data_IF_828766073475
#
_entry.id   IF_828766073475
#
_cell.length_a   1.000
_cell.length_b   1.000
_cell.length_c   1.000
_cell.angle_alpha   90.00
_cell.angle_beta   90.00
_cell.angle_gamma   90.00
#
_symmetry.space_group_name_H-M   'P 1'
#
loop_
_entity.id
_entity.type
_entity.pdbx_description
1 polymer ?
#
# COMPACT_ATOMS: atom_id res chain seq x y z
N UNK A 1 -29.80 10.76 -40.69
CA UNK A 1 -28.44 10.08 -40.69
C UNK A 1 -28.17 8.75 -39.92
N UNK A 2 -28.43 7.45 -39.55
CA UNK A 2 -28.14 6.40 -38.22
C UNK A 2 -26.09 6.40 -38.76
N UNK A 3 -25.67 6.51 -37.80
CA UNK A 3 -24.16 6.30 -37.92
C UNK A 3 -23.99 4.85 -38.51
N UNK A 4 -22.91 4.98 -39.12
CA UNK A 4 -22.58 3.48 -39.54
C UNK A 4 -21.89 2.78 -38.38
N UNK A 5 -21.61 3.36 -37.38
CA UNK A 5 -20.40 2.61 -36.11
C UNK A 5 -20.99 3.15 -35.04
N UNK A 6 -21.83 2.01 -34.50
CA UNK A 6 -22.39 2.23 -33.04
C UNK A 6 -21.01 3.12 -32.42
N UNK A 7 -21.37 4.65 -31.86
CA UNK A 7 -20.85 5.30 -31.06
C UNK A 7 -21.79 5.52 -30.03
N UNK A 8 -20.88 5.92 -28.65
CA UNK A 8 -21.50 6.31 -27.41
C UNK A 8 -20.35 7.31 -27.09
N UNK A 9 -21.33 8.72 -26.59
CA UNK A 9 -20.28 9.65 -26.14
C UNK A 9 -20.95 9.32 -24.33
N UNK A 10 -20.09 9.53 -23.38
CA UNK A 10 -20.08 9.11 -22.08
C UNK A 10 -19.39 10.71 -21.16
N UNK A 11 -20.69 11.29 -21.15
CA UNK A 11 -20.26 12.57 -19.77
C UNK A 11 -20.54 12.14 -18.63
N UNK A 12 -18.98 11.87 -17.52
CA UNK A 12 -19.01 11.15 -16.85
C UNK A 12 -19.36 12.47 -15.23
N UNK A 13 -18.17 13.58 -15.55
CA UNK A 13 -17.91 14.02 -14.09
C UNK A 13 -17.96 15.78 -14.76
N UNK A 14 -18.09 16.75 -14.01
CA UNK A 14 -18.08 17.88 -14.72
C UNK A 14 -16.53 18.43 -13.36
N UNK A 15 -15.48 19.47 -14.14
CA UNK A 15 -14.58 20.02 -13.59
C UNK A 15 -14.95 21.33 -12.73
N UNK A 16 -16.21 21.38 -12.98
CA UNK A 16 -16.79 22.98 -12.56
C UNK A 16 -17.42 22.19 -11.30
N UNK A 17 -17.47 21.09 -10.94
CA UNK A 17 -17.83 20.19 -9.43
C UNK A 17 -16.54 20.09 -8.49
N UNK A 18 -16.62 20.77 -7.92
CA UNK A 18 -15.56 19.77 -6.47
C UNK A 18 -15.14 18.29 -6.06
N UNK A 19 -16.65 18.24 -6.11
CA UNK A 19 -16.59 16.78 -5.27
C UNK A 19 -16.72 15.57 -7.13
N UNK A 20 -17.08 16.19 -7.45
CA UNK A 20 -16.35 15.30 -8.85
C UNK A 20 -15.04 15.49 -9.04
N UNK A 21 -14.13 16.11 -8.73
CA UNK A 21 -12.67 15.74 -9.16
C UNK A 21 -12.31 15.76 -7.81
N UNK A 22 -13.15 15.06 -6.76
CA UNK A 22 -12.74 14.24 -5.57
C UNK A 22 -12.81 12.54 -6.18
N UNK A 23 -13.59 12.27 -6.77
CA UNK A 23 -13.67 10.90 -7.33
C UNK A 23 -12.88 10.83 -8.60
N UNK A 24 -12.71 11.21 -9.37
CA UNK A 24 -11.85 11.69 -10.34
C UNK A 24 -10.31 11.14 -10.11
N UNK A 25 -10.02 12.28 -9.43
CA UNK A 25 -8.05 11.59 -8.52
C UNK A 25 -8.57 10.55 -7.41
N UNK A 26 -9.55 9.97 -7.49
CA UNK A 26 -9.83 8.07 -6.57
C UNK A 26 -9.09 6.92 -7.63
N UNK A 27 -7.96 6.40 -6.95
CA UNK A 27 -7.91 5.29 -8.13
C UNK A 27 -9.00 4.38 -7.76
N UNK A 28 -9.48 4.38 -6.80
CA UNK A 28 -10.52 3.26 -7.04
C UNK A 28 -11.89 3.45 -7.28
N UNK A 29 -12.31 4.96 -7.81
CA UNK A 29 -13.55 5.32 -8.22
C UNK A 29 -13.37 5.07 -10.01
N UNK A 30 -11.81 5.71 -10.46
CA UNK A 30 -11.37 5.04 -11.50
C UNK A 30 -11.30 3.64 -11.70
N UNK A 31 -11.22 2.82 -11.17
CA UNK A 31 -11.36 1.23 -11.66
C UNK A 31 -13.13 0.87 -11.73
N UNK A 32 -13.57 1.32 -10.55
CA UNK A 32 -15.38 1.18 -10.82
C UNK A 32 -15.90 1.87 -11.89
N UNK A 33 -15.22 3.01 -11.89
CA UNK A 33 -15.95 3.78 -13.39
C UNK A 33 -15.47 2.45 -14.66
N UNK A 34 -14.30 2.31 -14.59
CA UNK A 34 -13.76 1.74 -16.11
C UNK A 34 -14.61 0.19 -15.94
N UNK A 35 -14.31 -0.42 -14.79
CA UNK A 35 -15.36 -2.06 -14.51
C UNK A 35 -16.73 -1.59 -15.14
N UNK A 36 -17.85 -0.42 -14.91
CA UNK A 36 -18.77 0.04 -15.04
C UNK A 36 -19.19 0.08 -16.56
N UNK A 37 -18.38 0.64 -16.97
CA UNK A 37 -18.53 0.73 -18.69
C UNK A 37 -18.00 0.24 -19.27
N UNK A 38 -17.16 -1.03 -18.82
CA UNK A 38 -16.58 -2.47 -19.45
C UNK A 38 -17.89 -3.34 -19.28
N UNK A 39 -18.63 -3.32 -18.36
CA UNK A 39 -19.69 -4.12 -18.11
C UNK A 39 -21.13 -3.48 -18.30
N UNK A 40 -21.24 -2.28 -18.49
CA UNK A 40 -22.56 -1.85 -19.65
C UNK A 40 -22.16 -2.36 -21.02
N UNK A 41 -20.93 -1.84 -21.73
CA UNK A 41 -20.40 -2.46 -23.28
C UNK A 41 -20.93 -3.74 -23.38
N UNK A 42 -20.48 -4.52 -22.57
CA UNK A 42 -20.84 -5.98 -23.21
C UNK A 42 -22.06 -6.39 -22.64
N UNK A 43 -23.28 -5.82 -21.60
CA UNK A 43 -24.07 -6.08 -21.61
C UNK A 43 -24.97 -6.00 -22.63
N UNK A 44 -24.85 -5.00 -22.96
CA UNK A 44 -25.57 -4.10 -24.32
C UNK A 44 -25.09 -5.01 -25.68
N UNK A 45 -24.12 -5.07 -26.21
CA UNK A 45 -23.39 -6.22 -26.95
C UNK A 45 -24.17 -7.54 -26.98
N UNK A 46 -23.92 -8.16 -25.40
CA UNK A 46 -24.94 -9.09 -25.32
C UNK A 46 -26.54 -9.15 -25.68
N UNK A 47 -27.28 -8.61 -25.27
CA UNK A 47 -28.38 -7.71 -25.64
C UNK A 47 -28.50 -7.76 -26.81
N UNK A 48 -28.06 -7.23 -27.62
CA UNK A 48 -28.21 -6.71 -29.18
C UNK A 48 -28.21 -7.81 -30.34
N UNK A 49 -26.74 -8.77 -29.76
CA UNK A 49 -26.64 -9.94 -30.66
C UNK A 49 -27.22 -10.99 -30.08
N UNK A 50 -27.80 -11.02 -29.20
CA UNK A 50 -28.45 -12.49 -28.50
C UNK A 50 -27.15 -13.40 -28.13
N UNK A 51 -26.40 -13.38 -27.57
CA UNK A 51 -25.22 -14.12 -27.15
C UNK A 51 -25.13 -14.40 -25.41
N UNK A 52 -25.12 -15.20 -24.35
CA UNK A 52 -24.51 -14.97 -23.10
C UNK A 52 -23.12 -14.62 -22.86
N UNK A 53 -22.86 -13.51 -21.82
CA UNK A 53 -22.06 -13.01 -21.40
C UNK A 53 -21.52 -13.80 -20.16
N UNK A 54 -20.35 -13.45 -19.78
CA UNK A 54 -19.68 -13.80 -18.63
C UNK A 54 -18.50 -12.66 -18.26
N UNK A 55 -18.70 -11.75 -16.91
CA UNK A 55 -18.13 -10.65 -16.66
C UNK A 55 -16.26 -11.01 -15.91
N UNK A 56 -15.28 -10.57 -15.98
CA UNK A 56 -13.66 -10.94 -15.92
C UNK A 56 -14.28 -10.77 -14.62
N UNK A 57 -13.72 -11.72 -13.54
CA UNK A 57 -13.03 -11.64 -11.65
C UNK A 57 -12.91 -10.41 -11.19
N UNK A 58 -13.02 -10.45 -10.21
CA UNK A 58 -12.09 -9.48 -9.49
C UNK A 58 -10.82 -10.38 -8.98
N UNK A 59 -10.03 -9.35 -8.02
CA UNK A 59 -8.34 -9.66 -7.78
C UNK A 59 -8.75 -10.54 -6.96
N UNK A 60 -8.18 -11.36 -6.63
CA UNK A 60 -7.85 -12.63 -5.11
C UNK A 60 -6.80 -11.47 -4.27
N UNK A 61 -7.80 -12.41 -2.92
CA UNK A 61 -7.75 -11.61 -1.52
C UNK A 61 -6.58 -12.15 -0.93
N UNK A 62 -6.31 -12.10 0.31
CA UNK A 62 -5.73 -12.61 1.33
C UNK A 62 -4.40 -13.63 0.73
N UNK A 63 -3.86 -13.08 -0.03
CA UNK A 63 -2.85 -13.81 -0.36
C UNK A 63 -1.59 -14.25 0.19
N UNK A 64 -1.10 -15.38 0.41
CA UNK A 64 0.05 -15.63 1.95
C UNK A 64 1.07 -16.98 0.61
N UNK A 65 1.98 -16.60 0.81
CA UNK A 65 3.25 -17.38 0.23
C UNK A 65 4.40 -18.25 1.14
N UNK A 66 4.28 -18.85 1.79
CA UNK A 66 4.82 -19.73 2.87
C UNK A 66 5.72 -21.01 2.61
N UNK A 67 6.78 -21.47 3.10
CA UNK A 67 7.69 -22.34 2.54
C UNK A 67 7.40 -23.61 3.21
N UNK A 68 7.46 -24.42 2.46
CA UNK A 68 6.79 -26.37 3.29
C UNK A 68 7.86 -26.95 2.33
N UNK A 69 8.76 -27.82 3.26
CA UNK A 69 9.79 -28.86 2.22
C UNK A 69 10.53 -28.55 0.93
N UNK A 70 10.77 -27.16 1.10
CA UNK A 70 11.92 -26.87 0.10
C UNK A 70 10.77 -26.61 -1.11
N UNK A 71 9.46 -26.05 -0.91
CA UNK A 71 9.17 -26.07 -2.32
C UNK A 71 8.13 -24.56 -1.22
N UNK A 72 7.61 -23.77 -2.30
CA UNK A 72 6.53 -22.17 -1.70
C UNK A 72 4.90 -23.29 -1.77
N UNK A 73 4.84 -22.81 -1.08
CA UNK A 73 3.16 -23.22 -0.68
C UNK A 73 2.66 -21.33 -0.94
N UNK A 74 1.65 -21.53 -1.99
CA UNK A 74 1.16 -20.25 -2.13
C UNK A 74 -0.62 -20.65 -1.84
N UNK A 75 -1.32 -19.41 -1.38
CA UNK A 75 -2.83 -19.67 -0.80
C UNK A 75 -3.43 -18.17 -0.82
N UNK A 76 -4.85 -18.23 -1.41
CA UNK A 76 -5.52 -16.86 -1.52
C UNK A 76 -6.86 -16.80 -1.34
N UNK A 77 -7.93 -16.23 -1.51
CA UNK A 77 -9.00 -16.29 -1.27
C UNK A 77 -9.80 -15.75 -2.41
N UNK A 78 -10.99 -16.16 -3.32
CA UNK A 78 -11.89 -15.46 -4.65
C UNK A 78 -12.35 -14.57 -3.84
N UNK A 79 -12.29 -13.36 -4.35
CA UNK A 79 -13.35 -12.09 -4.42
C UNK A 79 -14.55 -12.35 -5.38
N UNK A 80 -15.90 -12.05 -4.40
CA UNK A 80 -16.97 -12.58 -5.22
C UNK A 80 -17.75 -11.21 -5.50
N UNK A 81 -18.07 -10.89 -6.69
CA UNK A 81 -19.02 -9.96 -6.86
C UNK A 81 -20.33 -9.99 -6.58
N UNK A 82 -20.94 -9.20 -5.38
CA UNK A 82 -22.25 -9.55 -5.04
C UNK A 82 -23.45 -9.09 -6.01
N UNK A 83 -23.01 -7.92 -6.50
CA UNK A 83 -23.93 -7.33 -7.93
C UNK A 83 -23.50 -7.74 -9.27
N UNK A 84 -22.99 -9.26 -9.81
CA UNK A 84 -22.39 -9.59 -10.50
C UNK A 84 -21.70 -11.59 -10.97
N UNK A 85 -23.18 -12.00 -10.86
CA UNK A 85 -22.38 -13.39 -9.96
C UNK A 85 -21.50 -14.23 -11.12
N UNK A 86 -21.59 -13.80 -12.33
CA UNK A 86 -20.83 -14.04 -13.60
C UNK A 86 -19.68 -13.76 -13.30
N UNK A 87 -19.07 -13.11 -12.69
CA UNK A 87 -17.53 -13.05 -12.01
C UNK A 87 -16.85 -13.74 -11.02
N UNK A 88 -17.16 -15.26 -11.12
CA UNK A 88 -16.69 -15.83 -10.34
C UNK A 88 -16.16 -16.62 -10.94
N UNK A 89 -14.64 -16.57 -10.34
CA UNK A 89 -13.63 -17.44 -11.02
C UNK A 89 -13.66 -18.84 -11.17
N UNK A 90 -13.34 -19.22 -12.78
CA UNK A 90 -13.56 -20.70 -13.06
C UNK A 90 -11.75 -20.97 -12.30
N UNK A 91 -10.77 -20.77 -12.61
CA UNK A 91 -9.63 -20.81 -11.72
C UNK A 91 -8.48 -19.09 -11.80
N UNK A 92 -7.48 -20.12 -11.50
CA UNK A 92 -6.35 -19.34 -11.03
C UNK A 92 -4.99 -19.04 -12.17
N UNK A 93 -4.49 -18.14 -12.33
CA UNK A 93 -3.19 -18.33 -12.89
C UNK A 93 -2.17 -17.64 -11.83
N UNK A 94 -1.02 -17.98 -11.39
CA UNK A 94 -0.22 -18.15 -10.77
C UNK A 94 0.87 -17.67 -11.70
N UNK A 95 1.51 -16.32 -11.52
CA UNK A 95 2.83 -16.05 -12.31
C UNK A 95 4.08 -15.68 -11.62
N UNK A 96 5.50 -16.63 -11.99
CA UNK A 96 6.58 -16.42 -11.01
C UNK A 96 7.67 -15.70 -11.49
N UNK A 97 8.52 -14.55 -10.98
CA UNK A 97 9.40 -13.85 -11.04
C UNK A 97 10.72 -14.42 -10.35
N UNK A 98 11.76 -14.49 -11.11
CA UNK A 98 12.82 -14.79 -10.29
C UNK A 98 13.82 -13.40 -10.46
N UNK A 99 14.54 -13.13 -8.80
CA UNK A 99 15.47 -12.35 -8.70
C UNK A 99 14.62 -11.00 -9.41
N UNK A 100 15.48 -10.12 -10.26
CA UNK A 100 15.19 -8.88 -10.79
C UNK A 100 14.70 -9.34 -12.29
N UNK A 101 14.73 -10.14 -12.49
CA UNK A 101 13.65 -10.62 -14.02
C UNK A 101 12.14 -10.24 -14.54
N UNK A 102 11.92 -10.72 -15.38
CA UNK A 102 10.73 -10.33 -15.66
C UNK A 102 9.87 -11.34 -15.06
N UNK A 103 8.22 -11.44 -15.01
CA UNK A 103 6.97 -12.10 -14.72
C UNK A 103 7.13 -13.56 -15.88
N UNK A 104 6.95 -14.81 -15.63
CA UNK A 104 6.62 -15.79 -16.73
C UNK A 104 4.88 -15.85 -17.18
N UNK A 105 4.84 -16.67 -18.11
CA UNK A 105 3.71 -16.91 -19.01
C UNK A 105 2.61 -17.69 -17.41
N UNK A 106 2.91 -17.23 -16.55
CA UNK A 106 2.28 -18.30 -15.39
C UNK A 106 2.16 -19.76 -15.65
N UNK A 107 1.20 -20.62 -14.10
CA UNK A 107 1.18 -21.47 -14.06
C UNK A 107 -0.40 -21.61 -13.57
N UNK A 108 -1.43 -22.36 -14.28
CA UNK A 108 -2.87 -22.45 -13.83
C UNK A 108 -3.06 -23.17 -12.61
N UNK A 109 -3.78 -22.89 -11.49
CA UNK A 109 -4.22 -23.71 -10.51
C UNK A 109 -5.93 -23.68 -10.70
N UNK A 110 -6.71 -24.68 -10.18
CA UNK A 110 -7.98 -25.16 -10.31
C UNK A 110 -8.89 -24.84 -8.81
N UNK A 111 -7.56 -24.65 -8.17
CA UNK A 111 -8.14 -24.73 -6.77
C UNK A 111 -7.19 -23.12 -6.24
N UNK A 112 -7.81 -22.70 -4.93
CA UNK A 112 -7.30 -21.59 -4.27
C UNK A 112 -5.46 -21.73 -3.88
N UNK A 113 -4.94 -22.56 -4.38
CA UNK A 113 -3.66 -23.25 -3.82
C UNK A 113 -2.68 -23.34 -4.94
N UNK A 114 -1.91 -23.28 -4.50
CA UNK A 114 -0.62 -23.80 -5.34
C UNK A 114 1.14 -24.26 -5.06
N UNK A 115 1.05 -25.45 -5.08
CA UNK A 115 2.53 -25.75 -4.82
C UNK A 115 3.79 -25.56 -5.73
N UNK A 116 4.87 -24.72 -5.81
CA UNK A 116 5.74 -24.61 -6.32
C UNK A 116 7.56 -25.05 -6.23
N UNK A 117 8.21 -25.75 -6.73
CA UNK A 117 9.61 -26.00 -6.34
C UNK A 117 10.47 -24.54 -6.66
N UNK A 118 11.36 -24.61 -5.90
CA UNK A 118 11.87 -23.07 -5.64
C UNK A 118 13.39 -23.53 -5.37
N UNK A 119 14.78 -23.01 -5.97
CA UNK A 119 15.65 -23.02 -5.61
C UNK A 119 16.40 -22.12 -4.45
N UNK A 120 17.86 -22.44 -3.43
CA UNK A 120 17.94 -21.85 -2.47
C UNK A 120 18.83 -20.66 -3.13
N UNK A 121 18.61 -19.64 -3.02
CA UNK A 121 19.73 -18.21 -2.97
C UNK A 121 19.36 -17.56 -3.48
N UNK A 122 18.19 -17.35 -4.40
CA UNK A 122 17.18 -16.89 -5.36
C UNK A 122 15.76 -16.38 -4.48
N UNK A 123 15.67 -15.29 -5.03
CA UNK A 123 14.27 -14.45 -4.36
C UNK A 123 13.29 -15.03 -5.64
N UNK A 124 12.27 -16.01 -5.31
CA UNK A 124 10.55 -15.75 -6.21
C UNK A 124 9.36 -14.77 -5.71
N UNK A 125 9.36 -14.10 -6.51
CA UNK A 125 8.25 -13.30 -6.62
C UNK A 125 6.65 -13.93 -7.50
N UNK A 126 5.96 -13.63 -6.85
CA UNK A 126 4.80 -14.08 -7.09
C UNK A 126 3.56 -13.26 -7.19
N UNK A 127 2.81 -13.12 -7.98
CA UNK A 127 1.15 -12.85 -8.06
C UNK A 127 0.07 -13.46 -9.11
N UNK A 128 -1.26 -13.69 -8.34
CA UNK A 128 -2.49 -13.75 -8.82
C UNK A 128 -2.89 -13.36 -9.75
N UNK A 129 -3.87 -14.17 -10.61
CA UNK A 129 -4.75 -13.70 -11.06
C UNK A 129 -6.17 -14.76 -10.97
N UNK A 130 -7.33 -14.27 -11.24
CA UNK A 130 -8.38 -14.72 -11.06
C UNK A 130 -9.30 -14.93 -12.68
N UNK A 131 -9.23 -16.01 -13.02
CA UNK A 131 -9.60 -16.69 -14.63
C UNK A 131 -11.08 -16.70 -14.53
N UNK A 132 -12.02 -16.64 -15.82
CA UNK A 132 -12.91 -17.00 -16.38
C UNK A 132 -13.17 -16.97 -17.54
N UNK A 133 -14.40 -17.32 -17.90
CA UNK A 133 -14.79 -17.17 -18.89
C UNK A 133 -15.01 -15.74 -20.25
N UNK A 134 -15.53 -15.12 -18.94
CA UNK A 134 -14.95 -13.40 -19.38
C UNK A 134 -13.61 -12.78 -19.05
N UNK A 135 -12.78 -13.48 -18.74
CA UNK A 135 -11.52 -12.73 -18.71
C UNK A 135 -10.50 -13.06 -18.05
N UNK A 136 -9.73 -12.37 -17.60
CA UNK A 136 -8.58 -12.20 -16.57
C UNK A 136 -8.68 -10.80 -15.43
N UNK A 137 -8.84 -11.58 -14.10
CA UNK A 137 -9.00 -9.85 -13.41
C UNK A 137 -7.35 -9.73 -13.45
N UNK A 138 -7.35 -8.02 -13.02
CA UNK A 138 -6.14 -7.44 -12.14
C UNK A 138 -5.40 -8.49 -10.91
N UNK A 139 -3.75 -8.10 -11.23
CA UNK A 139 -3.18 -9.05 -10.55
C UNK A 139 -3.58 -8.99 -8.97
N UNK A 140 -2.88 -10.06 -7.68
CA UNK A 140 -2.47 -9.81 -6.74
C UNK A 140 -1.75 -8.72 -6.33
N UNK A 141 -1.85 -8.30 -5.39
CA UNK A 141 -0.37 -7.99 -4.86
C UNK A 141 0.90 -8.61 -5.33
N UNK A 142 2.10 -8.38 -5.21
CA UNK A 142 3.13 -9.31 -5.40
C UNK A 142 3.45 -9.90 -4.19
N UNK A 143 4.09 -11.09 -4.05
CA UNK A 143 4.65 -11.65 -2.64
C UNK A 143 6.06 -12.49 -3.11
N UNK A 144 6.64 -12.49 -2.11
CA UNK A 144 8.17 -12.82 -2.04
C UNK A 144 8.31 -14.08 -1.24
N UNK A 145 9.14 -15.08 -1.68
CA UNK A 145 9.82 -16.16 -1.00
C UNK A 145 11.19 -15.98 -0.70
N UNK A 146 11.89 -16.57 0.04
CA UNK A 146 13.72 -17.00 0.21
C UNK A 146 14.12 -17.51 0.80
N UNK A 147 14.19 -18.53 0.16
CA UNK A 147 15.19 -19.82 1.24
C UNK A 147 16.68 -19.60 1.14
N UNK A 148 17.27 -19.56 1.92
CA UNK A 148 18.71 -19.04 2.21
C UNK A 148 19.36 -20.88 1.99
N UNK A 149 18.60 -22.00 2.65
CA UNK A 149 19.18 -22.71 2.80
C UNK A 149 19.72 -23.73 4.39
N UNK A 150 19.09 -22.23 5.43
CA UNK A 150 19.08 -22.05 6.41
C UNK A 150 18.18 -22.99 7.35
N UNK A 151 18.45 -23.86 8.20
CA UNK A 151 17.29 -24.45 9.27
C UNK A 151 16.68 -23.20 10.39
N UNK A 152 16.65 -22.08 10.17
CA UNK A 152 16.20 -20.93 10.92
C UNK A 152 14.98 -20.79 10.74
N UNK A 153 14.22 -20.75 11.49
CA UNK A 153 12.92 -19.87 11.55
C UNK A 153 12.23 -18.85 10.39
N UNK A 154 12.04 -18.60 9.37
CA UNK A 154 12.14 -17.53 8.10
C UNK A 154 11.25 -16.24 9.20
N UNK A 155 11.54 -15.18 8.22
CA UNK A 155 11.20 -13.65 8.82
C UNK A 155 9.85 -13.99 7.91
N UNK A 156 8.40 -13.82 8.47
CA UNK A 156 7.71 -13.24 7.72
C UNK A 156 7.84 -11.72 7.39
N UNK A 157 7.58 -11.20 6.44
CA UNK A 157 7.20 -10.23 5.48
C UNK A 157 5.89 -10.04 5.60
N UNK A 158 5.19 -9.02 6.30
CA UNK A 158 3.42 -8.62 6.01
C UNK A 158 3.68 -7.60 5.07
N UNK A 159 3.24 -7.25 4.10
CA UNK A 159 2.76 -6.68 3.06
C UNK A 159 1.35 -6.05 4.00
N UNK A 160 1.43 -4.87 4.70
CA UNK A 160 0.39 -3.96 5.02
C UNK A 160 -0.12 -2.78 4.64
N UNK A 161 0.45 -2.49 2.91
CA UNK A 161 0.87 -1.34 1.94
C UNK A 161 -0.20 -1.12 1.30
N UNK A 162 -1.67 -1.21 0.77
CA UNK A 162 -2.39 -1.25 0.25
C UNK A 162 -2.98 -0.30 -0.55
N UNK A 163 -2.94 1.02 0.53
CA UNK A 163 -3.87 2.04 0.29
C UNK A 163 -3.01 2.77 -0.85
N UNK A 164 -4.88 2.74 -1.73
CA UNK A 164 -4.28 3.95 -2.48
C UNK A 164 -5.72 4.86 -2.62
N UNK A 165 -5.03 6.27 -2.55
CA UNK A 165 -6.31 7.11 -2.45
C UNK A 165 -5.49 8.09 -3.05
N UNK A 166 -6.85 9.38 -3.41
CA UNK A 166 -6.74 10.71 -3.93
C UNK A 166 -6.06 11.87 -2.69
N UNK A 167 -5.38 12.94 -3.24
CA UNK A 167 -4.81 13.67 -2.23
C UNK A 167 -5.38 14.54 -1.00
N UNK A 168 -5.12 14.95 0.08
CA UNK A 168 -6.30 15.65 1.08
C UNK A 168 -6.89 17.01 0.34
N UNK A 169 -7.72 16.64 0.72
CA UNK A 169 -9.02 17.52 0.91
C UNK A 169 -9.17 19.14 1.22
N UNK A 170 -9.55 20.19 1.12
CA UNK A 170 -9.97 21.16 1.77
C UNK A 170 -10.95 22.06 1.12
N UNK A 171 -12.46 21.87 1.91
CA UNK A 171 -13.24 22.72 1.16
C UNK A 171 -13.96 23.60 1.82
N UNK A 172 -13.48 25.30 1.91
CA UNK A 172 -14.14 26.35 2.25
C UNK A 172 -14.51 26.77 1.26
N UNK A 173 -15.22 28.16 1.32
CA UNK A 173 -15.84 29.31 0.89
C UNK A 173 -14.99 30.04 0.09
N UNK A 174 -13.88 29.94 0.82
CA UNK A 174 -12.61 30.58 0.08
C UNK A 174 -11.11 30.35 -0.39
N UNK A 175 -11.61 29.16 0.19
CA UNK A 175 -10.31 28.14 -0.04
C UNK A 175 -10.66 26.64 -0.24
N UNK A 176 -11.12 26.03 -1.58
CA UNK A 176 -11.06 25.03 -1.42
C UNK A 176 -9.95 24.28 -3.07
N UNK A 177 -10.25 22.37 -2.78
CA UNK A 177 -9.00 22.61 -3.64
C UNK A 177 -7.85 20.75 -2.81
N UNK A 178 -6.76 20.45 -3.23
CA UNK A 178 -6.02 19.50 -3.35
C UNK A 178 -5.11 19.95 -2.30
N UNK A 179 -4.27 19.49 -1.42
CA UNK A 179 -3.07 20.11 -0.70
C UNK A 179 -2.17 18.62 -0.34
N UNK A 180 -1.50 18.48 -1.71
CA UNK A 180 -0.41 17.53 -1.35
C UNK A 180 0.37 17.61 -0.06
N UNK A 181 0.68 18.69 0.73
CA UNK A 181 1.57 18.67 1.75
C UNK A 181 0.69 17.98 3.06
N UNK A 182 0.05 18.48 2.93
CA UNK A 182 -1.22 17.25 3.73
C UNK A 182 -1.04 15.62 3.62
N UNK A 183 -1.11 15.38 2.58
CA UNK A 183 -1.29 14.15 2.15
C UNK A 183 -1.27 14.45 0.57
N UNK A 184 -0.53 13.38 -0.19
CA UNK A 184 -0.48 13.86 -1.63
C UNK A 184 -1.22 12.51 -2.39
N UNK A 185 -2.14 12.05 -1.36
CA UNK A 185 -2.48 10.50 -2.07
C UNK A 185 -1.23 9.79 -2.59
N UNK A 186 -1.97 8.46 -2.97
CA UNK A 186 -1.41 7.18 -3.28
C UNK A 186 -1.67 6.81 -4.68
N UNK A 187 -1.07 7.10 -6.06
CA UNK A 187 -1.39 6.20 -7.23
C UNK A 187 -1.86 4.60 -7.24
N UNK A 188 -2.31 4.38 -7.72
CA UNK A 188 -2.09 2.81 -8.14
C UNK A 188 -1.27 2.50 -9.14
N UNK A 189 0.19 1.74 -8.58
CA UNK A 189 0.95 1.94 -9.76
C UNK A 189 1.57 3.07 -9.79
N UNK A 190 1.02 3.94 -11.00
CA UNK A 190 2.02 5.28 -10.95
C UNK A 190 0.87 6.29 -11.82
N UNK A 191 0.84 7.22 -11.52
CA UNK A 191 0.13 8.74 -12.48
C UNK A 191 0.99 9.04 -13.27
N UNK A 192 0.03 9.19 -14.01
CA UNK A 192 0.56 10.06 -15.54
C UNK A 192 0.09 11.25 -15.73
N UNK A 193 -1.20 11.45 -14.62
CA UNK A 193 -2.02 13.06 -14.64
C UNK A 193 -1.88 14.16 -14.00
N UNK A 194 -1.03 13.62 -13.59
CA UNK A 194 -0.39 14.41 -12.35
C UNK A 194 0.44 16.24 -12.95
N UNK A 195 -0.46 16.93 -13.16
CA UNK A 195 0.22 18.36 -13.73
C UNK A 195 1.27 18.82 -12.48
N UNK A 196 0.38 18.83 -11.58
CA UNK A 196 1.95 19.67 -10.00
C UNK A 196 1.34 20.20 -9.12
N UNK A 197 1.62 20.39 -8.18
CA UNK A 197 1.25 21.22 -6.78
C UNK A 197 -0.38 21.69 -7.28
N UNK A 198 -1.06 22.36 -6.82
CA UNK A 198 -2.22 23.28 -6.85
C UNK A 198 -1.51 24.62 -6.35
N UNK A 199 -1.97 25.60 -6.80
CA UNK A 199 -1.45 26.78 -6.56
C UNK A 199 -2.51 28.30 -6.33
N UNK A 200 -3.74 27.74 -7.39
CA UNK A 200 -4.78 28.87 -6.95
C UNK A 200 -6.27 28.04 -6.45
N UNK A 201 -6.37 28.47 -4.90
CA UNK A 201 -7.32 27.67 -4.24
C UNK A 201 -8.79 28.34 -3.83
N UNK A 202 -8.70 29.63 -4.74
CA UNK A 202 -9.63 30.16 -4.51
C UNK A 202 -11.26 30.42 -5.66
N UNK A 203 -12.28 29.77 -4.84
CA UNK A 203 -13.24 28.73 -5.49
C UNK A 203 -14.22 29.64 -6.69
N UNK A 204 -13.50 31.36 -6.40
CA UNK A 204 -14.37 32.56 -7.55
C UNK A 204 -13.19 32.67 -8.08
N UNK A 205 -12.04 32.41 -8.38
CA UNK A 205 -10.75 32.24 -9.77
C UNK A 205 -11.34 31.85 -10.59
N UNK A 206 -11.69 33.00 -11.60
CA UNK A 206 -12.70 32.32 -13.33
C UNK A 206 -11.29 32.15 -14.41
N UNK A 207 -11.70 30.81 -14.95
CA UNK A 207 -11.12 31.21 -16.50
C UNK A 207 -10.80 31.99 -17.22
N UNK A 208 -10.03 32.78 -17.56
CA UNK A 208 -9.77 33.92 -18.05
C UNK A 208 -8.83 33.57 -19.64
N UNK A 209 -7.94 32.79 -19.53
CA UNK A 209 -7.01 31.87 -20.27
C UNK A 209 -5.49 31.09 -19.60
N UNK A 210 -5.52 29.97 -21.03
CA UNK A 210 -4.27 29.59 -20.52
C UNK A 210 -3.19 29.99 -19.67
N UNK A 211 -2.62 31.15 -19.77
CA UNK A 211 -1.83 31.91 -19.19
C UNK A 211 -2.67 32.11 -17.38
N UNK A 212 -3.84 31.96 -17.56
CA UNK A 212 -4.62 32.56 -16.31
C UNK A 212 -6.14 31.35 -15.88
N UNK A 213 -5.68 30.14 -15.77
CA UNK A 213 -6.70 29.31 -15.56
C UNK A 213 -7.68 29.36 -14.77
N UNK A 214 -7.51 29.49 -13.68
CA UNK A 214 -8.28 30.00 -12.61
C UNK A 214 -8.68 28.86 -11.34
N UNK A 215 -9.22 28.67 -10.75
CA UNK A 215 -9.44 28.04 -9.43
C UNK A 215 -8.88 26.25 -9.70
N UNK A 216 -7.96 25.97 -9.27
CA UNK A 216 -7.55 24.56 -9.08
C UNK A 216 -6.12 24.71 -10.45
N UNK A 217 -5.77 25.73 -10.71
CA UNK A 217 -4.20 26.40 -11.32
C UNK A 217 -2.96 25.33 -10.43
N UNK A 218 -2.27 24.84 -11.30
CA UNK A 218 -1.21 23.98 -10.49
C UNK A 218 0.01 24.44 -11.39
N UNK A 219 1.30 24.03 -10.41
CA UNK A 219 2.42 24.95 -11.34
C UNK A 219 2.63 23.92 -12.74
N UNK A 220 1.84 23.29 -12.80
CA UNK A 220 2.51 22.58 -14.48
C UNK A 220 3.77 21.94 -14.68
N UNK A 221 4.34 21.85 -13.62
CA UNK A 221 6.04 20.98 -13.97
C UNK A 221 5.77 19.47 -13.42
N UNK A 222 5.25 19.24 -13.64
CA UNK A 222 4.66 17.60 -13.43
C UNK A 222 4.35 17.08 -14.83
N UNK A 223 3.36 17.84 -16.19
CA UNK A 223 2.64 17.15 -16.89
C UNK A 223 3.53 16.43 -17.40
N UNK A 224 4.62 15.89 -17.84
CA UNK A 224 5.18 14.90 -18.42
C UNK A 224 6.00 14.21 -17.85
N UNK A 225 5.60 13.88 -16.47
CA UNK A 225 6.56 12.74 -15.52
C UNK A 225 5.91 11.96 -15.17
N UNK A 226 6.03 10.75 -14.94
CA UNK A 226 5.53 9.68 -14.35
C UNK A 226 6.08 9.71 -12.79
N UNK A 227 4.83 9.96 -11.97
CA UNK A 227 4.65 9.79 -10.68
C UNK A 227 4.68 8.14 -9.85
N UNK A 228 5.27 7.98 -9.88
CA UNK A 228 5.15 6.56 -8.48
C UNK A 228 4.77 6.17 -7.58
N UNK A 229 3.41 5.38 -7.60
CA UNK A 229 2.89 5.50 -6.26
C UNK A 229 2.76 4.00 -5.93
N UNK A 230 1.62 3.43 -4.96
CA UNK A 230 1.98 1.66 -4.77
C UNK A 230 2.02 0.57 -5.89
N UNK A 231 3.40 0.57 -5.85
CA UNK A 231 4.10 -0.91 -6.90
C UNK A 231 3.33 -2.19 -6.72
N UNK A 232 2.72 -2.29 -5.43
CA UNK A 232 2.36 -3.92 -4.68
C UNK A 232 3.55 -4.66 -4.86
N UNK A 233 4.66 -4.52 -5.19
CA UNK A 233 6.09 -4.64 -5.03
C UNK A 233 7.14 -4.88 -3.51
N UNK A 234 6.56 -4.34 -2.82
CA UNK A 234 7.71 -3.80 -1.42
C UNK A 234 8.26 -4.72 -0.98
N UNK A 235 7.75 -5.88 -0.85
CA UNK A 235 8.26 -6.77 0.34
C UNK A 235 9.61 -7.59 -0.90
N UNK A 236 9.45 -7.53 -2.05
CA UNK A 236 11.16 -7.98 -3.09
C UNK A 236 11.63 -6.89 -2.52
N UNK A 237 11.37 -5.71 -2.03
CA UNK A 237 12.68 -4.43 -1.53
C UNK A 237 13.00 -5.20 -0.48
N UNK A 238 12.00 -5.40 0.64
CA UNK A 238 12.05 -5.43 1.96
C UNK A 238 12.80 -7.21 2.20
N UNK A 239 12.45 -8.07 0.99
CA UNK A 239 13.50 -9.27 1.03
C UNK A 239 15.05 -8.93 0.47
N UNK A 240 15.20 -7.89 -0.04
CA UNK A 240 16.24 -8.34 -0.74
C UNK A 240 17.23 -7.88 0.39
N UNK A 241 16.59 -7.11 1.64
CA UNK A 241 17.94 -6.67 2.32
C UNK A 241 17.40 -7.71 3.52
N UNK A 242 16.74 -8.80 3.86
CA UNK A 242 16.44 -10.14 4.37
C UNK A 242 17.45 -10.98 3.82
N UNK A 243 17.91 -11.21 2.15
CA UNK A 243 18.45 -11.91 1.94
C UNK A 243 19.83 -11.73 1.67
N UNK A 244 20.31 -10.56 1.87
CA UNK A 244 21.38 -9.39 2.36
C UNK A 244 22.33 -10.11 3.60
N UNK A 245 21.19 -9.85 4.73
CA UNK A 245 21.40 -10.79 6.18
C UNK A 245 21.32 -12.33 6.34
N UNK A 246 21.49 -12.98 5.26
CA UNK A 246 21.22 -14.39 5.13
C UNK A 246 20.25 -14.92 5.68
N UNK A 247 19.17 -14.42 6.24
CA UNK A 247 17.47 -14.53 6.38
C UNK A 247 16.80 -15.32 5.26
N UNK A 248 16.46 -16.27 5.77
CA UNK A 248 15.18 -16.90 4.97
C UNK A 248 14.25 -15.59 5.08
N UNK A 249 13.16 -15.56 4.07
CA UNK A 249 11.89 -15.00 4.28
C UNK A 249 11.10 -15.48 3.47
N UNK A 250 9.41 -15.46 4.20
CA UNK A 250 7.90 -15.85 3.71
C UNK A 250 7.58 -14.06 3.46
N UNK A 251 6.47 -14.76 2.86
CA UNK A 251 5.59 -13.13 3.20
C UNK A 251 3.62 -13.48 2.92
N UNK A 252 3.22 -12.38 3.40
CA UNK A 252 1.70 -12.53 3.56
C UNK A 252 1.37 -10.76 3.16
N UNK A 253 -0.31 -11.10 2.74
CA UNK A 253 -0.95 -9.80 3.14
C UNK A 253 -1.50 -9.63 4.20
N UNK A 254 -1.84 -8.46 5.17
CA UNK A 254 -2.37 -8.14 6.26
C UNK A 254 -3.70 -8.72 6.70
N UNK A 255 -4.25 -9.14 5.48
CA UNK A 255 -5.70 -9.59 5.61
C UNK A 255 -5.59 -11.07 5.94
N UNK A 256 -4.70 -11.62 5.56
CA UNK A 256 -4.52 -13.43 5.62
C UNK A 256 -3.88 -13.43 7.16
N UNK A 257 -2.98 -12.84 7.69
CA UNK A 257 -2.44 -12.68 8.92
C UNK A 257 -3.71 -12.21 10.01
N UNK A 258 -4.80 -11.42 9.50
CA UNK A 258 -5.85 -10.97 10.38
C UNK A 258 -6.92 -11.74 10.36
N UNK A 259 -7.42 -12.81 9.82
CA UNK A 259 -8.06 -13.64 9.42
C UNK A 259 -7.56 -15.00 9.94
N UNK A 260 -6.74 -15.20 10.69
CA UNK A 260 -6.06 -16.52 11.28
C UNK A 260 -5.41 -17.51 10.36
N UNK A 261 -5.16 -17.18 8.48
CA UNK A 261 -4.49 -17.59 7.79
C UNK A 261 -3.54 -18.36 8.04
N UNK A 262 -2.65 -17.97 8.97
CA UNK A 262 -1.12 -18.14 9.34
C UNK A 262 -0.77 -17.98 10.63
N UNK A 263 -0.19 -19.05 11.37
CA UNK A 263 0.14 -18.62 12.69
C UNK A 263 1.82 -17.69 12.88
N UNK A 264 1.43 -16.55 13.07
CA UNK A 264 2.70 -15.67 13.72
C UNK A 264 4.08 -16.12 14.41
N UNK A 265 3.58 -17.23 15.57
CA UNK A 265 4.14 -17.92 16.40
C UNK A 265 5.38 -18.56 15.39
N UNK A 266 5.14 -19.17 14.01
CA UNK A 266 5.71 -19.98 13.37
C UNK A 266 7.27 -19.57 12.96
N UNK A 267 7.39 -17.99 12.81
CA UNK A 267 8.11 -16.68 12.69
C UNK A 267 9.18 -16.36 13.86
N UNK A 268 10.56 -15.59 13.68
CA UNK A 268 11.67 -15.50 14.38
C UNK A 268 10.89 -13.97 14.72
N UNK A 269 11.00 -13.37 13.55
CA UNK A 269 10.23 -12.14 13.42
C UNK A 269 9.68 -11.73 11.93
N UNK A 270 8.47 -10.48 12.60
CA UNK A 270 7.93 -9.98 11.20
C UNK A 270 8.36 -8.79 11.09
N UNK A 271 8.33 -8.94 9.89
CA UNK A 271 8.56 -7.22 9.27
C UNK A 271 7.50 -7.05 8.70
N UNK A 272 6.47 -5.66 9.10
CA UNK A 272 5.67 -5.06 8.66
C UNK A 272 5.41 -3.68 7.51
N UNK A 273 5.72 -4.11 6.67
CA UNK A 273 5.60 -3.23 5.64
C UNK A 273 4.10 -1.90 5.68
N UNK A 274 4.26 -0.70 6.05
CA UNK A 274 3.21 0.15 6.30
C UNK A 274 3.02 1.20 5.24
N UNK A 275 4.17 1.10 4.38
CA UNK A 275 4.41 2.23 3.25
C UNK A 275 3.96 3.80 3.70
N UNK A 276 2.97 4.18 2.45
CA UNK A 276 1.96 5.21 3.35
C UNK A 276 0.34 4.76 3.86
N UNK A 277 0.04 3.83 4.39
CA UNK A 277 -0.76 3.08 5.08
C UNK A 277 -1.51 4.06 5.92
N UNK A 278 -2.78 4.65 5.67
CA UNK A 278 -3.59 4.87 6.76
C UNK A 278 -4.44 5.17 6.50
N UNK A 279 -6.02 5.39 7.68
CA UNK A 279 -7.20 5.31 7.51
C UNK A 279 -7.54 6.45 6.34
N UNK A 280 -7.91 6.23 5.42
CA UNK A 280 -8.70 6.92 4.62
C UNK A 280 -10.21 6.87 3.99
N UNK A 281 -10.83 8.26 4.44
CA UNK A 281 -12.18 8.81 4.98
C UNK A 281 -12.77 8.82 2.78
N UNK A 282 -13.99 7.87 3.14
CA UNK A 282 -14.54 8.25 1.64
C UNK A 282 -15.45 9.92 1.39
N UNK A 283 -14.90 10.43 -0.06
CA UNK A 283 -15.49 11.41 -0.41
C UNK A 283 -16.82 11.83 -0.12
N UNK A 284 -18.08 11.05 0.21
CA UNK A 284 -19.55 10.82 1.13
C UNK A 284 -19.65 10.67 2.32
N UNK A 285 -19.71 11.40 3.38
CA UNK A 285 -19.74 10.40 4.54
C UNK A 285 -21.33 9.51 4.82
N UNK A 286 -22.03 9.69 3.60
CA UNK A 286 -23.35 8.78 3.02
C UNK A 286 -22.92 7.49 3.48
N UNK A 287 -21.79 7.22 2.36
CA UNK A 287 -21.04 6.03 1.67
C UNK A 287 -20.30 6.05 3.32
N UNK A 288 -19.58 5.87 3.53
CA UNK A 288 -19.03 6.18 4.76
C UNK A 288 -19.35 5.45 6.11
N UNK A 289 -20.59 5.92 6.26
CA UNK A 289 -21.82 5.24 7.48
C UNK A 289 -22.12 4.02 7.00
N UNK A 290 -22.28 3.74 5.62
CA UNK A 290 -22.93 2.75 5.06
C UNK A 290 -21.35 1.41 4.97
N UNK A 291 -20.57 1.37 4.56
CA UNK A 291 -19.17 0.92 4.41
C UNK A 291 -17.65 0.95 5.16
N UNK A 292 -17.95 1.86 5.83
CA UNK A 292 -16.88 2.37 6.92
C UNK A 292 -15.29 3.39 6.34
N UNK A 293 -14.57 3.74 6.66
CA UNK A 293 -12.98 4.21 6.38
C UNK A 293 -12.59 3.27 6.01
N UNK A 294 -11.78 3.23 4.89
CA UNK A 294 -10.61 2.05 4.58
C UNK A 294 -8.82 2.38 5.15
N UNK A 295 -7.96 1.32 4.53
CA UNK A 295 -6.95 1.60 4.54
C UNK A 295 -6.36 1.90 6.47
N UNK A 296 -7.40 1.20 7.06
CA UNK A 296 -6.43 1.49 8.72
C UNK A 296 -5.27 0.92 8.62
N UNK A 297 -4.23 1.37 9.30
CA UNK A 297 -2.81 0.74 8.77
C UNK A 297 -2.82 -0.18 10.40
N UNK A 298 -3.90 -0.36 11.64
CA UNK A 298 -3.64 -1.39 12.22
C UNK A 298 -5.07 -1.71 12.58
N UNK A 299 -5.88 -2.43 11.72
CA UNK A 299 -7.28 -2.66 12.30
C UNK A 299 -7.59 -3.57 13.44
N UNK A 300 -8.51 -3.76 14.28
CA UNK A 300 -8.99 -4.38 15.05
C UNK A 300 -8.53 -5.86 15.92
N UNK A 301 -8.59 -6.87 14.34
CA UNK A 301 -8.34 -8.21 14.52
C UNK A 301 -6.52 -8.33 14.84
N UNK A 302 -6.21 -7.34 13.52
CA UNK A 302 -4.65 -7.09 13.23
C UNK A 302 -4.17 -6.77 15.07
N UNK A 303 -5.15 -5.66 15.39
CA UNK A 303 -3.90 -5.09 16.67
C UNK A 303 -3.66 -6.37 17.68
N UNK A 304 -4.97 -6.99 17.58
CA UNK A 304 -4.60 -8.37 18.42
C UNK A 304 -3.73 -9.64 17.96
N UNK A 305 -3.91 -9.70 17.04
CA UNK A 305 -2.69 -10.75 16.01
C UNK A 305 -1.13 -9.93 16.32
N UNK A 306 -0.80 -9.42 16.60
CA UNK A 306 0.62 -8.84 16.45
C UNK A 306 0.68 -8.65 18.45
N UNK A 307 -0.10 -8.50 18.78
CA UNK A 307 -0.40 -8.36 20.74
C UNK A 307 0.03 -9.55 21.06
N UNK A 308 -0.59 -10.75 20.81
CA UNK A 308 -0.61 -12.06 20.90
C UNK A 308 1.16 -12.67 20.17
N UNK A 309 1.46 -12.49 19.42
CA UNK A 309 2.86 -12.63 19.00
C UNK A 309 3.70 -11.91 19.59
N UNK A 310 3.79 -10.71 20.14
CA UNK A 310 4.16 -10.31 20.50
C UNK A 310 4.23 -10.46 22.46
N UNK A 311 3.08 -11.17 22.83
CA UNK A 311 2.96 -11.33 24.08
C UNK A 311 3.73 -12.79 24.43
N UNK A 312 4.00 -13.81 23.03
CA UNK A 312 4.60 -15.06 22.74
C UNK A 312 6.43 -14.58 22.84
N UNK A 313 6.66 -13.77 23.05
CA UNK A 313 8.13 -13.25 22.75
C UNK A 313 8.24 -12.89 21.77
N UNK A 314 7.81 -13.37 20.27
CA UNK A 314 7.82 -12.53 19.43
C UNK A 314 8.90 -11.19 19.23
N UNK A 315 9.32 -11.10 18.25
CA UNK A 315 9.52 -9.68 17.76
C UNK A 315 9.54 -9.01 16.38
N UNK A 316 8.96 -7.63 16.02
CA UNK A 316 8.21 -6.97 14.91
C UNK A 316 9.05 -5.55 14.82
N UNK A 317 9.31 -5.37 13.24
CA UNK A 317 9.93 -4.49 12.63
C UNK A 317 8.49 -3.55 11.92
N UNK A 318 8.52 -2.04 11.92
CA UNK A 318 7.38 -1.80 11.53
C UNK A 318 7.87 -0.53 10.77
N UNK A 319 7.54 -0.05 9.02
CA UNK A 319 8.15 1.12 9.19
C UNK A 319 6.78 1.63 7.62
N UNK A 320 6.48 3.03 8.21
CA UNK A 320 5.62 3.39 7.23
C UNK A 320 5.60 5.09 8.15
N UNK A 321 5.05 5.45 6.59
CA UNK A 321 5.01 7.38 7.15
C UNK A 321 3.91 7.63 8.28
N UNK A 322 2.61 7.04 8.58
CA UNK A 322 1.76 7.63 9.51
C UNK A 322 1.44 6.34 10.14
N UNK A 323 2.51 5.62 11.03
CA UNK A 323 2.58 4.29 11.84
C UNK A 323 1.92 5.01 12.88
N UNK A 324 1.96 6.42 13.30
CA UNK A 324 1.92 6.86 14.60
C UNK A 324 0.49 7.93 14.33
N UNK A 325 0.43 8.59 13.09
CA UNK A 325 -0.65 9.45 12.88
C UNK A 325 -1.91 8.77 12.87
N UNK A 326 -1.94 7.47 12.37
CA UNK A 326 -2.89 6.84 12.13
C UNK A 326 -4.11 6.49 13.76
N UNK A 327 -2.62 5.63 14.30
CA UNK A 327 -3.44 5.45 15.68
C UNK A 327 -3.95 6.32 17.14
N UNK A 328 -3.37 7.72 16.69
CA UNK A 328 -3.51 8.80 17.30
C UNK A 328 -4.39 9.94 16.98
N UNK A 329 -4.77 9.65 15.41
CA UNK A 329 -5.76 11.05 15.00
C UNK A 329 -6.75 11.03 15.65
N UNK A 330 -7.35 9.99 15.97
CA UNK A 330 -8.75 10.43 16.88
C UNK A 330 -8.73 10.55 18.50
N UNK A 331 -8.98 11.33 19.24
CA UNK A 331 -9.02 11.95 20.51
C UNK A 331 -9.69 10.75 21.27
N UNK A 332 -10.64 10.14 21.01
CA UNK A 332 -11.68 9.11 22.09
C UNK A 332 -11.12 7.87 21.45
N UNK A 333 -9.83 7.64 20.40
CA UNK A 333 -9.95 6.31 20.47
C UNK A 333 -8.73 5.59 21.46
N UNK A 334 -8.64 5.80 22.91
CA UNK A 334 -8.01 4.89 23.82
C UNK A 334 -7.28 3.65 23.77
N UNK A 335 -7.89 2.69 22.82
CA UNK A 335 -7.61 1.05 22.20
C UNK A 335 -6.48 1.11 20.95
N UNK A 336 -6.42 2.33 20.28
CA UNK A 336 -5.39 2.39 19.25
C UNK A 336 -4.29 3.15 20.27
N UNK A 337 -4.71 4.13 20.98
CA UNK A 337 -3.35 4.72 21.76
C UNK A 337 -2.86 3.47 22.85
N UNK A 338 -3.48 2.94 23.06
CA UNK A 338 -3.29 1.92 24.63
C UNK A 338 -2.24 0.60 23.49
N UNK A 339 -2.56 0.39 21.94
CA UNK A 339 -1.75 -0.03 21.08
C UNK A 339 -0.52 0.13 21.00
N UNK A 340 -0.44 1.63 20.52
CA UNK A 340 0.98 2.21 20.58
C UNK A 340 1.79 2.14 21.60
N UNK A 341 1.31 2.88 22.82
CA UNK A 341 2.61 2.97 23.69
C UNK A 341 2.51 1.67 24.72
N UNK A 342 1.51 0.97 24.71
CA UNK A 342 1.75 -0.68 25.85
C UNK A 342 2.46 -1.95 24.81
N UNK A 343 2.08 -1.92 23.75
CA UNK A 343 2.43 -3.21 22.59
C UNK A 343 3.91 -2.63 21.93
N UNK A 344 3.26 -1.37 21.03
CA UNK A 344 4.51 -0.74 20.24
C UNK A 344 5.41 0.02 21.01
N UNK A 345 5.24 0.70 21.81
CA UNK A 345 6.04 1.07 22.70
C UNK A 345 6.56 2.61 22.52
N UNK A 346 5.74 3.37 21.76
CA UNK A 346 6.02 4.90 21.36
C UNK A 346 4.53 5.54 21.61
N UNK A 347 4.77 6.87 21.62
CA UNK A 347 3.71 7.65 21.28
C UNK A 347 4.30 8.77 19.82
N UNK A 348 3.03 9.27 19.46
CA UNK A 348 2.93 10.00 18.24
C UNK A 348 3.69 11.59 18.95
N UNK A 349 4.47 12.01 18.18
CA UNK A 349 5.11 13.47 18.70
C UNK A 349 4.75 14.49 17.92
N UNK A 350 4.97 14.49 16.18
CA UNK A 350 4.20 15.15 15.61
C UNK A 350 4.45 14.46 14.51
N UNK A 351 2.96 14.87 13.28
CA UNK A 351 3.22 14.34 12.31
C UNK A 351 3.49 14.95 11.00
N UNK A 352 3.83 15.48 9.81
CA UNK A 352 4.31 15.64 9.03
C UNK A 352 5.82 16.71 9.47
N UNK A 353 6.69 15.13 10.17
CA UNK A 353 8.09 15.86 10.96
C UNK A 353 9.38 16.00 10.14
N UNK A 354 9.28 15.84 9.08
CA UNK A 354 10.17 16.03 8.26
C UNK A 354 9.77 16.47 6.69
N UNK A 355 10.71 16.59 5.75
CA UNK A 355 10.50 17.42 4.36
C UNK A 355 11.55 16.97 3.88
N UNK A 356 12.74 16.85 4.21
CA UNK A 356 14.43 16.84 3.56
C UNK A 356 14.33 14.79 3.25
N UNK A 357 14.00 14.10 3.88
CA UNK A 357 14.26 12.98 4.03
C UNK A 357 15.36 12.13 4.48
N UNK A 358 16.20 12.94 5.44
CA UNK A 358 17.53 12.67 5.83
C UNK A 358 17.20 12.15 7.54
N UNK A 359 17.80 11.36 7.90
CA UNK A 359 18.08 10.99 9.04
C UNK A 359 19.29 10.27 9.53
N UNK A 360 19.74 10.25 10.84
CA UNK A 360 21.23 9.92 11.35
C UNK A 360 20.58 9.15 13.15
N UNK A 361 21.68 8.25 13.12
CA UNK A 361 21.54 7.13 14.18
C UNK A 361 21.89 7.96 15.41
N UNK A 362 21.08 7.49 16.48
CA UNK A 362 21.58 8.45 18.22
C UNK A 362 21.84 6.93 19.04
N UNK A 363 21.89 5.79 18.18
CA UNK A 363 22.43 4.19 19.39
C UNK A 363 23.70 3.86 18.41
N UNK A 364 24.64 3.33 19.06
CA UNK A 364 25.53 2.70 19.03
C UNK A 364 25.24 1.10 18.08
N UNK A 365 24.51 0.76 18.57
CA UNK A 365 23.38 -0.54 17.91
C UNK A 365 23.14 -0.65 16.79
N UNK A 366 22.97 0.79 16.03
CA UNK A 366 22.81 1.49 14.84
C UNK A 366 23.31 2.42 14.14
N UNK A 367 24.81 2.65 14.44
CA UNK A 367 26.10 3.42 14.34
C UNK A 367 26.04 3.03 12.81
N UNK A 368 26.31 1.87 12.06
CA UNK A 368 25.91 2.09 10.67
C UNK A 368 25.07 2.77 9.93
N UNK A 369 24.24 3.27 10.43
CA UNK A 369 23.25 4.31 9.73
C UNK A 369 23.71 5.69 9.67
N UNK A 370 24.42 6.44 9.16
CA UNK A 370 24.85 7.63 8.79
C UNK A 370 24.48 8.35 7.94
N UNK A 371 23.41 9.58 8.18
CA UNK A 371 23.11 9.99 6.90
C UNK A 371 22.43 9.56 6.05
N UNK A 372 21.61 8.74 6.59
CA UNK A 372 20.11 7.55 5.78
C UNK A 372 19.41 8.60 5.26
N UNK A 373 19.27 8.54 3.99
CA UNK A 373 18.13 9.32 2.85
C UNK A 373 17.29 8.48 2.65
N UNK A 374 16.43 8.62 2.61
CA UNK A 374 14.42 8.29 2.16
C UNK A 374 13.86 8.45 1.04
N UNK A 375 13.03 9.03 -0.03
CA UNK A 375 12.55 9.50 -1.05
C UNK A 375 11.64 10.72 0.04
N UNK A 376 11.54 11.82 -0.63
CA UNK A 376 10.37 12.99 -0.37
C UNK A 376 10.27 13.62 -2.04
N UNK A 377 10.75 13.14 -2.66
CA UNK A 377 10.37 13.89 -4.11
C UNK A 377 10.11 13.35 -4.95
N UNK A 378 8.47 13.51 -5.42
CA UNK A 378 8.31 13.34 -6.66
C UNK A 378 9.19 12.48 -8.41
N UNK A 379 8.89 11.05 -8.31
CA UNK A 379 9.51 10.56 -9.45
C UNK A 379 8.98 9.07 -9.99
N UNK A 380 9.42 8.85 -10.82
CA UNK A 380 8.73 7.56 -11.91
C UNK A 380 9.39 6.10 -10.97
N UNK A 381 9.89 6.34 -9.86
CA UNK A 381 10.90 4.94 -9.52
C UNK A 381 10.24 4.34 -7.92
N UNK A 382 10.23 5.21 -7.46
CA UNK A 382 9.29 5.33 -5.72
C UNK A 382 8.47 6.33 -5.18
N UNK A 383 7.38 6.17 -4.70
CA UNK A 383 6.51 7.15 -4.30
C UNK A 383 7.59 8.32 -3.35
N UNK A 384 6.80 9.16 -3.17
CA UNK A 384 7.41 10.36 -1.92
C UNK A 384 6.78 10.65 -0.86
N UNK A 385 7.65 10.33 -0.25
CA UNK A 385 7.47 10.21 1.22
C UNK A 385 7.09 11.66 2.13
N UNK A 386 5.61 12.21 1.81
CA UNK A 386 5.59 13.78 2.40
C UNK A 386 5.43 14.33 3.85
N UNK A 387 4.73 13.02 4.48
CA UNK A 387 4.31 13.28 5.77
C UNK A 387 4.45 12.43 6.98
N UNK A 388 6.12 12.25 7.17
CA UNK A 388 6.49 10.85 7.90
C UNK A 388 5.98 11.77 9.38
N UNK A 389 6.10 10.48 10.38
CA UNK A 389 5.81 10.62 11.52
C UNK A 389 6.49 10.72 12.43
N UNK A 390 6.96 11.52 13.37
CA UNK A 390 7.88 11.77 14.95
C UNK A 390 7.07 10.70 15.85
N UNK A 391 8.21 10.17 15.97
CA UNK A 391 7.53 9.25 17.16
C UNK A 391 8.62 9.01 18.46
N UNK A 392 8.33 8.87 19.44
CA UNK A 392 9.12 9.16 20.93
C UNK A 392 8.91 8.27 21.55
N UNK A 393 9.56 7.37 22.02
CA UNK A 393 9.73 5.86 22.97
C UNK A 393 9.16 6.19 24.36
N UNK A 394 8.33 5.16 24.62
CA UNK A 394 7.83 5.00 25.77
C UNK A 394 8.30 3.59 26.68
N UNK A 395 7.79 3.42 28.22
CA UNK A 395 7.60 2.65 28.51
C UNK A 395 9.25 1.54 28.34
N UNK A 396 10.45 2.36 28.37
CA UNK A 396 11.52 1.80 28.38
C UNK A 396 12.26 1.19 26.90
N UNK A 397 11.23 1.87 25.76
CA UNK A 397 11.83 2.44 24.17
C UNK A 397 12.64 3.07 24.25
N UNK A 398 13.46 3.21 23.71
CA UNK A 398 14.79 4.74 22.92
C UNK A 398 14.40 4.73 21.89
N UNK A 399 14.75 6.08 21.26
CA UNK A 399 15.35 6.63 20.58
C UNK A 399 16.93 6.12 19.53
N UNK A 400 16.12 5.61 18.55
CA UNK A 400 17.35 4.98 17.88
C UNK A 400 17.48 5.71 16.54
N UNK A 401 16.79 6.39 15.65
CA UNK A 401 16.94 7.52 14.77
C UNK A 401 16.69 8.27 14.73
N UNK A 402 16.89 9.49 14.32
CA UNK A 402 16.58 11.28 14.39
C UNK A 402 16.81 11.72 13.26
N UNK A 403 15.51 12.81 12.78
CA UNK A 403 15.53 13.40 11.38
C UNK A 403 16.70 14.06 11.41
N UNK A 404 17.45 14.91 10.80
CA UNK A 404 18.37 15.93 10.92
C UNK A 404 18.00 17.07 10.91
N UNK A 405 16.78 17.64 10.17
CA UNK A 405 16.02 18.85 10.19
C UNK A 405 15.95 19.74 11.27
N UNK A 406 15.30 18.66 12.33
CA UNK A 406 14.96 18.96 13.61
C UNK A 406 15.34 18.25 15.04
N UNK A 407 15.74 16.91 14.49
CA UNK A 407 16.09 16.07 15.34
C UNK A 407 14.81 15.12 16.50
N UNK A 408 14.37 15.49 16.23
CA UNK A 408 12.67 14.90 16.33
C UNK A 408 13.15 13.35 15.91
N UNK A 409 12.10 12.52 16.78
CA UNK A 409 12.80 11.06 16.84
C UNK A 409 12.08 10.36 15.49
N UNK A 410 13.09 10.21 15.10
CA UNK A 410 12.61 8.78 13.66
C UNK A 410 11.97 7.63 13.81
N UNK A 411 12.70 7.02 14.53
CA UNK A 411 12.61 5.36 15.31
C UNK A 411 13.00 4.93 16.46
N UNK A 412 12.63 3.82 17.02
CA UNK A 412 12.43 3.84 18.03
C UNK A 412 12.58 2.19 18.30
N UNK A 413 12.97 1.95 19.24
CA UNK A 413 13.57 0.62 19.79
C UNK A 413 13.02 0.21 21.01
N UNK A 414 12.57 -1.61 21.32
CA UNK A 414 12.43 -1.77 22.55
C UNK A 414 12.74 -3.18 22.67
N UNK A 415 13.62 -3.92 23.26
CA UNK A 415 13.91 -5.23 23.70
C UNK A 415 14.04 -5.50 25.30
N UNK A 416 13.08 -6.56 25.45
CA UNK A 416 12.69 -7.28 26.77
C UNK A 416 13.04 -8.82 26.42
N UNK A 417 11.27 -9.48 26.75
CA UNK A 417 10.77 -10.48 26.67
C UNK A 417 10.67 -10.61 25.01
N UNK A 418 10.27 -9.43 24.72
CA UNK A 418 10.20 -8.92 23.05
C UNK A 418 10.46 -8.29 22.54
N UNK A 419 10.96 -8.10 21.14
CA UNK A 419 11.56 -7.00 20.47
C UNK A 419 10.33 -6.11 19.44
N UNK A 420 10.02 -5.01 19.50
CA UNK A 420 9.94 -4.01 18.18
C UNK A 420 11.03 -3.07 18.11
N UNK A 421 10.92 -2.97 16.58
CA UNK A 421 11.58 -1.49 16.36
C UNK A 421 10.51 -0.53 15.06
N UNK A 422 9.93 0.22 15.47
CA UNK A 422 9.48 1.03 14.92
C UNK A 422 9.65 2.60 14.01
N UNK A 423 9.96 2.84 12.63
CA UNK A 423 10.16 3.87 12.02
C UNK A 423 8.96 4.87 11.78
N UNK A 424 8.73 6.15 11.62
CA UNK A 424 8.05 6.58 11.31
C UNK A 424 8.31 6.85 9.81
N UNK A 425 9.26 6.53 8.81
CA UNK A 425 9.25 6.88 7.27
C UNK A 425 9.27 5.19 6.93
N UNK A 426 8.87 4.56 5.72
CA UNK A 426 8.86 4.12 5.07
C UNK A 426 10.67 3.37 4.37
N UNK A 427 10.61 2.44 4.62
CA UNK A 427 11.93 1.14 5.01
C UNK A 427 12.28 1.18 3.09
N UNK A 428 11.13 1.02 2.31
CA UNK A 428 11.59 0.83 0.86
C UNK A 428 11.64 1.76 0.36
N UNK A 429 11.52 2.93 1.02
CA UNK A 429 11.85 4.50 0.50
C UNK A 429 13.39 5.15 1.00
N UNK A 430 14.10 3.58 1.36
CA UNK A 430 15.68 4.36 1.31
C UNK A 430 16.51 4.13 0.19
N UNK A 431 16.81 5.25 -0.24
CA UNK A 431 17.34 5.18 -1.73
C UNK A 431 18.74 4.56 -1.71
N UNK A 432 19.67 4.18 -0.52
CA UNK A 432 20.80 3.66 -0.79
C UNK A 432 20.90 2.18 -0.32
N UNK A 433 20.94 1.22 -1.05
CA UNK A 433 20.50 -0.41 -1.20
C UNK A 433 21.80 -0.88 0.63
N UNK A 434 22.69 -0.40 0.59
CA UNK A 434 23.48 -0.79 1.27
C UNK A 434 23.31 -0.26 2.48
N UNK A 435 22.25 0.95 2.88
CA UNK A 435 22.23 1.47 3.91
C UNK A 435 20.77 1.19 4.68
N UNK A 436 19.98 0.68 3.51
CA UNK A 436 18.89 -0.21 4.18
C UNK A 436 19.39 -1.81 4.48
N UNK A 437 20.36 -2.47 3.78
CA UNK A 437 20.92 -3.53 4.35
C UNK A 437 21.37 -3.27 5.11
N UNK A 438 21.85 -2.55 5.70
CA UNK A 438 22.61 -1.96 7.17
C UNK A 438 21.82 -2.12 8.49
N UNK A 439 20.64 -1.31 8.19
CA UNK A 439 19.71 -0.95 9.05
C UNK A 439 18.82 -2.03 9.38
#
# INVERSE_FOLDING_TARGET
>A
MRPNYPSVLLELLSHQNFLDMQFVLDPKFKFQVARSIYKGMLKFLSSEYNFDYVVQPLPVSHFSAQLENEKTYLTWQPEIDPLETTAAPDYYIVYTRIGNGGFDNGVAADIPELKLDIEKGEIYSYKVTAVNKGGESFPSEILSVYNSGNNDKPVLIINGFDRVAQPAIVETEKFSGFVNTLDAGVPDGYDIGFTGIQNDFNPSSLYVSNDAPGHGASNANYETQIIAGNTHDFVYVHGKSMKANGSSFVSSSNEAVWDDMLNLNNYKLVDLILGEQKKTHRQKKSFELIKGPEFEAFPGKFKSAIKNYLNNGGNIFVSGAYVGTDLFNDPMDSLSKGFAKDVLKFILAADHAAISGNVFSTSPDFSSVYNLRYNTEFNDSIYAVEAPDAINPVKGAKTILRYTENSFSAGTAYKKNYGVVVLGFPFETILIVKQRDEL
#
